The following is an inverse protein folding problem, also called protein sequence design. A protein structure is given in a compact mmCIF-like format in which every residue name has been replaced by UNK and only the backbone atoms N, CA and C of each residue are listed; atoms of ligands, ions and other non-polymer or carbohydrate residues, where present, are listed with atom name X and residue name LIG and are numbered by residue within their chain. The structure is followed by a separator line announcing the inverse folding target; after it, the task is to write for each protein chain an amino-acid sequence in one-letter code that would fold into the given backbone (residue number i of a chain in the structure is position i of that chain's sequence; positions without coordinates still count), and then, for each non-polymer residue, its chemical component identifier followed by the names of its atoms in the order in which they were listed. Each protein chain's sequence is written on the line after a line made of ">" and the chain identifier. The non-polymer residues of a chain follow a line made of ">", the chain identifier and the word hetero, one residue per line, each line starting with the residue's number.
data_IF_486273760670
#
_entry.id   IF_486273760670
#
_cell.length_a   1.000
_cell.length_b   1.000
_cell.length_c   1.000
_cell.angle_alpha   90.00
_cell.angle_beta   90.00
_cell.angle_gamma   90.00
#
_symmetry.space_group_name_H-M   'P 1'
#
loop_
_entity.id
_entity.type
_entity.pdbx_description
1 polymer ?
#
# COMPACT_ATOMS: atom_id res chain seq x y z
N UNK A 1 -23.22 28.79 12.66
CA UNK A 1 -23.44 27.15 12.31
C UNK A 1 -22.89 26.73 11.41
N UNK A 2 -21.99 26.17 11.23
CA UNK A 2 -20.99 25.57 10.80
C UNK A 2 -21.91 24.21 10.00
N UNK A 3 -22.24 23.92 8.80
CA UNK A 3 -22.45 22.99 8.43
C UNK A 3 -21.30 21.83 8.28
N UNK A 4 -21.76 20.93 9.29
CA UNK A 4 -19.90 20.09 9.33
C UNK A 4 -20.34 19.44 8.34
N UNK A 5 -18.69 19.19 7.83
CA UNK A 5 -18.55 18.94 6.18
C UNK A 5 -18.41 17.28 6.11
N UNK A 6 -18.47 16.80 7.11
CA UNK A 6 -18.93 15.05 6.96
C UNK A 6 -19.27 14.49 8.36
N UNK A 7 -19.72 13.19 8.58
CA UNK A 7 -20.06 12.46 9.49
C UNK A 7 -18.98 11.75 9.90
N UNK A 8 -18.91 10.86 11.06
CA UNK A 8 -17.57 10.27 11.41
C UNK A 8 -17.82 8.66 11.01
N UNK A 9 -18.55 8.38 10.04
CA UNK A 9 -18.61 6.65 9.36
C UNK A 9 -18.01 7.23 7.70
N UNK A 10 -17.88 8.53 7.21
CA UNK A 10 -16.95 8.89 6.47
C UNK A 10 -15.68 9.02 6.21
N UNK A 11 -15.38 9.31 7.58
CA UNK A 11 -13.69 9.73 7.90
C UNK A 11 -12.92 8.22 8.00
N UNK A 12 -11.78 7.96 7.25
CA UNK A 12 -10.90 7.18 8.05
C UNK A 12 -10.01 7.34 8.86
N UNK A 13 -9.71 6.54 9.70
CA UNK A 13 -8.33 7.22 10.96
C UNK A 13 -7.21 6.57 10.77
N UNK A 14 -5.90 7.14 10.91
CA UNK A 14 -5.16 5.84 11.55
C UNK A 14 -4.00 6.69 12.56
N UNK A 15 -3.86 5.39 13.51
CA UNK A 15 -2.95 5.94 14.33
C UNK A 15 -1.70 5.99 14.29
N UNK A 16 -0.70 7.33 14.36
CA UNK A 16 0.62 7.43 14.50
C UNK A 16 1.25 7.68 16.10
N UNK A 17 2.53 7.15 15.64
CA UNK A 17 3.39 7.70 17.08
C UNK A 17 4.34 8.34 16.91
N UNK A 18 5.39 9.19 17.10
CA UNK A 18 5.93 9.93 17.11
C UNK A 18 7.32 9.42 17.48
N UNK A 19 8.40 9.01 17.01
CA UNK A 19 9.12 7.81 17.42
C UNK A 19 10.10 8.74 18.46
N UNK A 20 10.20 9.93 18.08
CA UNK A 20 11.50 10.74 18.90
C UNK A 20 10.73 11.38 20.24
N UNK A 21 9.71 11.37 20.37
CA UNK A 21 8.88 11.92 21.72
C UNK A 21 7.54 10.89 22.22
N UNK A 22 7.34 9.78 21.33
CA UNK A 22 6.47 9.11 22.04
C UNK A 22 5.09 9.53 21.86
N UNK A 23 5.04 10.74 21.45
CA UNK A 23 3.03 11.01 20.82
C UNK A 23 2.93 11.09 20.34
N UNK A 24 1.17 10.41 20.36
CA UNK A 24 0.50 10.21 20.00
C UNK A 24 -0.44 10.58 19.05
N UNK A 25 -0.90 10.54 17.27
CA UNK A 25 -1.32 11.21 17.36
C UNK A 25 -2.15 10.51 16.42
N UNK A 26 -3.85 11.08 16.00
CA UNK A 26 -4.42 10.33 15.05
C UNK A 26 -4.59 11.39 14.08
N UNK A 27 -4.28 10.70 12.92
CA UNK A 27 -4.68 11.19 11.57
C UNK A 27 -5.69 10.74 10.84
N UNK A 28 -6.48 11.94 10.45
CA UNK A 28 -8.47 11.67 9.75
C UNK A 28 -8.05 12.01 8.14
N UNK A 29 -8.53 11.32 7.39
CA UNK A 29 -8.82 11.70 5.73
C UNK A 29 -10.13 10.88 5.61
N UNK A 30 -10.14 11.94 4.56
CA UNK A 30 -11.87 11.72 3.55
C UNK A 30 -11.73 12.36 2.45
N UNK A 31 -12.32 11.63 1.47
CA UNK A 31 -12.27 11.71 -0.03
C UNK A 31 -13.41 12.06 -0.02
N UNK A 32 -14.06 13.43 -0.19
CA UNK A 32 -14.91 14.34 -1.27
C UNK A 32 -15.39 13.77 -2.39
N UNK A 33 -16.42 13.30 -2.83
CA UNK A 33 -16.62 13.05 -4.35
C UNK A 33 -16.69 13.87 -5.01
N UNK A 34 -15.42 14.23 -5.80
CA UNK A 34 -15.69 14.91 -6.84
C UNK A 34 -17.33 14.60 -8.10
N UNK A 35 -17.57 15.99 -8.40
CA UNK A 35 -18.19 15.39 -9.88
C UNK A 35 -17.88 14.60 -10.61
N UNK A 36 -18.69 14.11 -11.50
CA UNK A 36 -18.21 13.41 -12.46
C UNK A 36 -16.73 13.74 -13.37
N UNK A 37 -16.30 15.22 -13.86
CA UNK A 37 -15.37 15.58 -13.90
C UNK A 37 -14.72 16.76 -13.60
N UNK A 38 -14.70 16.10 -11.96
CA UNK A 38 -13.67 16.90 -10.91
C UNK A 38 -13.12 15.69 -10.32
N UNK A 39 -11.97 15.99 -10.33
CA UNK A 39 -11.09 15.30 -9.17
C UNK A 39 -11.32 15.16 -7.94
N UNK A 40 -11.60 13.79 -7.05
CA UNK A 40 -11.93 13.69 -6.01
C UNK A 40 -11.13 14.71 -5.27
N UNK A 41 -11.98 14.84 -3.87
CA UNK A 41 -10.89 16.08 -2.99
C UNK A 41 -10.31 15.04 -2.00
N UNK A 42 -8.94 15.52 -1.55
CA UNK A 42 -8.97 14.85 -0.34
C UNK A 42 -8.92 15.23 0.92
N UNK A 43 -9.32 15.11 1.79
CA UNK A 43 -9.15 16.27 3.33
C UNK A 43 -8.58 15.52 4.14
N UNK A 44 -7.41 16.23 4.90
CA UNK A 44 -6.24 15.98 5.59
C UNK A 44 -6.20 16.44 7.00
N UNK A 45 -5.93 15.82 8.08
CA UNK A 45 -5.94 16.45 9.42
C UNK A 45 -4.95 15.56 10.90
N UNK A 46 -4.94 16.38 11.52
CA UNK A 46 -4.08 15.40 12.59
C UNK A 46 -4.61 15.91 13.75
N UNK A 47 -4.89 15.19 15.02
CA UNK A 47 -4.80 15.83 16.21
C UNK A 47 -4.44 14.54 17.35
N UNK A 48 -3.94 14.85 18.23
CA UNK A 48 -2.39 14.32 19.08
C UNK A 48 -4.18 13.99 20.60
N UNK A 49 -3.52 13.01 20.51
CA UNK A 49 -4.17 12.08 21.88
C UNK A 49 -5.04 10.62 21.55
N UNK A 50 -5.95 9.85 21.62
CA UNK A 50 -6.76 9.27 21.33
C UNK A 50 -8.00 9.69 20.44
N UNK A 51 -8.12 8.29 19.35
CA UNK A 51 -9.10 8.42 18.63
C UNK A 51 -10.41 8.88 18.89
N UNK A 52 -10.64 7.85 20.50
CA UNK A 52 -11.89 7.91 21.17
C UNK A 52 -12.17 9.26 21.80
N UNK A 53 -10.96 10.43 21.98
CA UNK A 53 -11.77 11.25 22.98
C UNK A 53 -11.98 12.81 22.04
N UNK A 54 -11.89 12.65 20.73
CA UNK A 54 -11.77 13.34 19.60
C UNK A 54 -13.30 13.44 19.07
N UNK A 55 -14.13 14.61 19.36
CA UNK A 55 -14.94 15.25 18.50
C UNK A 55 -15.53 15.33 16.92
N UNK A 56 -16.81 15.20 16.56
CA UNK A 56 -16.70 15.35 14.89
C UNK A 56 -16.52 16.96 14.46
N UNK A 57 -16.71 17.62 15.10
CA UNK A 57 -16.63 18.72 15.41
C UNK A 57 -14.78 19.13 15.37
N UNK A 58 -14.22 18.63 16.30
CA UNK A 58 -12.42 18.71 16.31
C UNK A 58 -12.36 18.01 14.78
N UNK A 59 -12.81 17.13 14.78
CA UNK A 59 -12.15 16.27 13.41
C UNK A 59 -12.06 17.70 12.26
N UNK A 60 -13.29 18.08 12.11
CA UNK A 60 -13.93 18.88 11.10
C UNK A 60 -12.70 19.80 10.94
N UNK A 61 -12.44 20.74 12.10
CA UNK A 61 -11.52 21.68 12.60
C UNK A 61 -10.18 21.18 11.42
N UNK A 62 -9.77 20.57 11.49
CA UNK A 62 -8.13 20.15 11.15
C UNK A 62 -8.33 19.66 10.14
N UNK A 63 -9.49 19.23 9.19
CA UNK A 63 -9.21 18.65 8.52
C UNK A 63 -9.44 19.40 7.28
N UNK A 64 -8.00 19.90 6.61
CA UNK A 64 -7.78 21.15 5.19
C UNK A 64 -7.75 20.25 3.78
N UNK A 65 -7.98 21.02 2.96
CA UNK A 65 -8.00 20.22 1.30
C UNK A 65 -6.45 19.75 1.01
N UNK A 66 -6.28 18.78 0.76
CA UNK A 66 -4.77 18.70 0.01
C UNK A 66 -5.01 18.63 -1.51
N UNK A 67 -4.25 19.86 -1.72
CA UNK A 67 -4.20 19.90 -3.31
C UNK A 67 -3.44 18.76 -4.18
N UNK A 68 -4.13 18.65 -5.35
CA UNK A 68 -4.55 17.53 -6.12
C UNK A 68 -2.66 17.19 -6.76
N UNK A 69 -2.06 18.01 -7.22
CA UNK A 69 -0.47 18.22 -7.07
C UNK A 69 0.04 17.69 -6.49
N UNK A 70 0.12 17.25 -4.65
CA UNK A 70 0.40 16.65 -3.83
C UNK A 70 -0.42 15.03 -3.67
N UNK A 71 -1.07 14.68 -4.59
CA UNK A 71 -1.38 13.57 -4.23
C UNK A 71 -1.87 12.55 -5.55
N UNK A 72 -1.61 13.38 -7.00
CA UNK A 72 -1.74 12.63 -8.20
C UNK A 72 -0.74 13.36 -9.12
N UNK A 73 0.13 12.56 -10.32
CA UNK A 73 0.83 13.46 -10.80
C UNK A 73 0.29 13.26 -12.32
N UNK A 74 0.96 14.29 -12.51
CA UNK A 74 0.44 14.63 -14.37
C UNK A 74 0.46 14.06 -15.31
N UNK A 75 -0.03 13.96 -16.19
CA UNK A 75 0.73 13.18 -17.32
C UNK A 75 1.02 14.54 -18.71
N UNK A 76 2.27 14.27 -19.60
CA UNK A 76 3.13 13.02 -19.63
C UNK A 76 3.59 13.00 -18.04
N UNK A 77 4.09 11.87 -17.96
CA UNK A 77 4.67 11.80 -16.56
C UNK A 77 5.89 12.27 -16.21
N UNK A 78 6.39 12.75 -15.45
CA UNK A 78 7.14 13.55 -15.22
C UNK A 78 8.84 12.89 -15.06
N UNK A 79 9.91 13.89 -15.58
CA UNK A 79 10.92 13.39 -16.08
C UNK A 79 11.81 12.34 -15.56
N UNK A 80 11.39 12.18 -14.75
CA UNK A 80 11.93 11.06 -12.98
C UNK A 80 11.64 9.61 -14.09
N UNK A 81 10.53 9.56 -15.10
CA UNK A 81 10.01 8.16 -15.28
C UNK A 81 10.20 8.46 -16.87
N UNK A 82 10.82 9.26 -18.02
CA UNK A 82 11.20 8.85 -18.87
C UNK A 82 10.74 8.17 -19.79
N UNK A 83 10.61 7.16 -19.51
CA UNK A 83 10.65 5.81 -20.35
C UNK A 83 9.10 4.82 -20.22
N UNK A 84 8.01 5.59 -19.06
CA UNK A 84 6.83 4.55 -18.74
C UNK A 84 5.78 5.72 -19.48
N UNK A 85 5.31 4.48 -20.64
CA UNK A 85 4.23 5.29 -20.85
C UNK A 85 2.95 4.38 -19.98
N UNK A 86 1.79 4.98 -19.52
CA UNK A 86 1.00 5.11 -18.86
C UNK A 86 -0.48 4.53 -20.04
N UNK A 87 -0.92 3.49 -19.27
CA UNK A 87 -2.16 3.00 -20.27
C UNK A 87 -3.18 3.91 -19.38
N UNK A 88 -3.69 4.76 -20.40
CA UNK A 88 -4.87 5.41 -19.99
C UNK A 88 -6.63 4.42 -19.94
N UNK A 89 -7.21 4.10 -18.87
CA UNK A 89 -7.94 3.47 -19.15
C UNK A 89 -9.46 4.28 -19.72
N UNK A 90 -10.47 3.06 -20.08
CA UNK A 90 -11.50 3.67 -20.77
C UNK A 90 -12.52 4.74 -19.45
N UNK A 91 -12.80 5.37 -20.30
CA UNK A 91 -14.02 6.38 -19.35
C UNK A 91 -15.20 5.75 -18.32
N UNK A 92 -15.79 5.14 -19.07
CA UNK A 92 -16.61 4.16 -19.00
C UNK A 92 -16.80 2.95 -18.02
N UNK A 93 -15.23 2.62 -17.52
CA UNK A 93 -14.79 2.26 -16.26
C UNK A 93 -15.32 3.13 -14.96
N UNK A 94 -15.54 3.83 -14.73
CA UNK A 94 -16.12 4.80 -13.63
C UNK A 94 -17.39 4.01 -13.25
N UNK A 95 -18.20 3.56 -14.26
CA UNK A 95 -19.88 3.39 -14.21
C UNK A 95 -20.09 1.79 -14.37
N UNK A 96 -18.64 0.97 -14.54
CA UNK A 96 -18.91 -0.21 -14.73
C UNK A 96 -18.49 -0.83 -13.70
N UNK A 97 -20.03 -1.90 -12.93
CA UNK A 97 -19.40 -3.00 -12.40
C UNK A 97 -18.14 -3.69 -12.38
N UNK A 98 -17.66 -4.25 -11.00
CA UNK A 98 -16.78 -5.44 -11.09
C UNK A 98 -15.24 -5.06 -11.38
N UNK A 99 -14.99 -3.24 -11.24
CA UNK A 99 -13.25 -3.07 -11.18
C UNK A 99 -12.96 -2.27 -9.58
N UNK A 100 -11.96 -3.39 -9.09
CA UNK A 100 -11.74 -2.02 -7.96
C UNK A 100 -10.40 -1.07 -8.34
N UNK A 101 -10.90 0.31 -8.22
CA UNK A 101 -9.99 1.36 -8.35
C UNK A 101 -9.17 1.56 -7.10
N UNK A 102 -7.91 1.04 -6.99
CA UNK A 102 -6.95 1.76 -6.33
C UNK A 102 -6.40 2.87 -5.88
N UNK A 103 -6.45 3.76 -5.08
CA UNK A 103 -5.88 4.99 -4.79
C UNK A 103 -4.85 5.51 -4.20
N UNK A 104 -3.82 6.14 -4.07
CA UNK A 104 -3.05 6.57 -3.14
C UNK A 104 -3.72 6.24 -1.97
N UNK A 105 -2.26 5.59 -1.39
CA UNK A 105 -2.06 5.50 0.41
C UNK A 105 -1.53 6.78 0.94
N UNK A 106 -2.05 7.22 2.23
CA UNK A 106 -2.19 8.53 2.56
C UNK A 106 -1.33 8.19 4.18
N UNK A 107 -0.85 6.94 4.63
CA UNK A 107 -0.31 7.39 5.82
C UNK A 107 0.42 7.67 6.14
N UNK A 108 1.27 8.36 5.43
CA UNK A 108 2.77 9.19 4.93
C UNK A 108 3.02 10.64 4.99
N UNK A 109 1.59 11.56 5.02
CA UNK A 109 1.07 12.77 4.41
C UNK A 109 2.21 13.60 5.53
N UNK A 110 2.06 13.11 6.79
CA UNK A 110 2.76 13.90 7.29
C UNK A 110 4.16 13.91 7.89
N UNK A 111 4.97 13.02 7.28
CA UNK A 111 6.32 13.56 7.44
C UNK A 111 6.84 14.35 6.60
N UNK A 112 5.95 15.32 5.46
CA UNK A 112 6.25 16.05 4.65
C UNK A 112 6.40 17.26 4.68
N UNK A 113 6.90 17.51 6.07
CA UNK A 113 7.42 18.97 6.77
C UNK A 113 8.57 19.15 6.18
N UNK A 114 8.71 19.42 5.05
CA UNK A 114 10.16 20.33 4.06
C UNK A 114 9.88 20.13 2.78
N UNK A 115 9.85 19.76 1.46
CA UNK A 115 10.04 19.79 0.35
C UNK A 115 9.38 18.95 -0.40
N UNK A 116 9.09 19.18 -1.43
CA UNK A 116 8.89 18.55 -2.76
C UNK A 116 8.04 18.26 -3.18
N UNK A 117 7.43 17.53 -4.53
CA UNK A 117 6.03 17.21 -4.64
C UNK A 117 6.06 15.74 -4.24
N UNK A 118 5.10 15.87 -3.22
CA UNK A 118 5.24 14.51 -2.40
C UNK A 118 5.16 13.67 -2.68
N UNK A 119 6.56 12.77 -1.80
CA UNK A 119 6.57 11.34 -1.69
C UNK A 119 5.21 10.58 -1.89
N UNK A 120 3.79 10.86 -1.64
CA UNK A 120 2.42 9.79 -2.48
C UNK A 120 2.67 9.75 -3.60
N UNK A 121 2.74 10.76 -4.48
CA UNK A 121 2.49 11.24 -5.94
C UNK A 121 3.47 10.64 -6.30
N UNK A 122 4.73 10.29 -5.87
CA UNK A 122 5.92 9.53 -6.46
C UNK A 122 5.69 8.00 -5.85
N UNK A 123 5.51 8.00 -4.37
CA UNK A 123 5.43 6.24 -4.85
C UNK A 123 4.15 5.72 -5.52
N UNK A 124 3.44 6.46 -5.50
CA UNK A 124 1.77 6.29 -6.70
C UNK A 124 2.56 6.31 -8.02
N UNK A 125 3.12 6.57 -8.55
CA UNK A 125 3.91 6.39 -9.86
C UNK A 125 4.76 5.57 -9.87
N UNK A 126 5.47 4.60 -9.06
CA UNK A 126 6.63 3.97 -8.79
C UNK A 126 5.33 2.49 -9.09
N UNK A 127 3.76 2.74 -8.70
CA UNK A 127 3.03 1.66 -8.77
C UNK A 127 2.80 1.34 -10.33
N UNK A 128 2.30 2.46 -10.64
CA UNK A 128 2.07 2.59 -12.19
C UNK A 128 3.12 1.82 -12.58
N UNK A 129 4.21 2.58 -12.74
CA UNK A 129 5.30 2.18 -13.13
C UNK A 129 5.65 0.47 -13.43
N UNK A 130 5.18 -0.12 -12.41
CA UNK A 130 5.24 -1.42 -12.01
C UNK A 130 4.27 -2.58 -12.64
N UNK A 131 2.96 -1.93 -12.46
CA UNK A 131 2.18 -2.05 -13.43
C UNK A 131 1.95 -2.24 -14.54
N UNK A 132 2.36 -1.34 -15.48
CA UNK A 132 2.84 -1.09 -16.41
C UNK A 132 3.66 -2.04 -17.07
N UNK A 133 4.49 -2.26 -16.55
CA UNK A 133 5.61 -3.58 -16.88
C UNK A 133 5.08 -4.52 -16.65
N UNK A 134 3.97 -4.74 -15.37
CA UNK A 134 3.96 -6.37 -15.39
C UNK A 134 3.03 -6.30 -16.63
N UNK A 135 2.06 -5.68 -17.00
CA UNK A 135 1.32 -6.20 -17.94
C UNK A 135 1.77 -5.69 -19.55
N UNK A 136 3.26 -6.06 -19.61
CA UNK A 136 3.92 -6.03 -21.32
C UNK A 136 3.91 -7.45 -20.94
N UNK A 137 4.00 -8.47 -20.09
CA UNK A 137 3.78 -9.45 -19.86
C UNK A 137 2.77 -10.53 -20.21
N UNK A 138 2.89 -11.93 -20.28
CA UNK A 138 2.00 -12.35 -19.93
C UNK A 138 1.06 -12.53 -18.64
N UNK A 139 -0.53 -12.88 -18.29
CA UNK A 139 -0.98 -12.80 -17.28
C UNK A 139 -0.86 -13.45 -16.83
N UNK A 140 -0.61 -13.97 -15.24
CA UNK A 140 -0.75 -14.65 -14.31
C UNK A 140 -2.04 -14.85 -13.36
N UNK A 141 -2.18 -16.21 -12.99
CA UNK A 141 -3.68 -16.53 -12.47
C UNK A 141 -4.09 -15.74 -10.98
N UNK A 142 -2.58 -15.77 -10.16
CA UNK A 142 -2.55 -15.43 -9.30
C UNK A 142 -2.06 -14.31 -8.25
N UNK A 143 -2.00 -13.35 -9.64
CA UNK A 143 -1.08 -11.78 -9.33
C UNK A 143 -2.73 -11.22 -10.14
N UNK A 144 -2.56 -9.61 -9.47
CA UNK A 144 -3.53 -8.87 -9.52
C UNK A 144 -3.77 -8.27 -11.44
N UNK A 145 -4.75 -8.12 -11.93
CA UNK A 145 -4.91 -7.59 -12.98
C UNK A 145 -5.26 -6.39 -13.11
N UNK A 146 -4.36 -5.86 -14.38
CA UNK A 146 -4.22 -4.35 -14.53
C UNK A 146 -4.47 -3.89 -15.41
N UNK A 147 -5.52 -2.98 -15.02
CA UNK A 147 -6.25 -2.25 -16.51
C UNK A 147 -6.31 -0.85 -17.16
N UNK A 148 -4.95 -0.60 -16.30
CA UNK A 148 -4.81 1.02 -16.45
C UNK A 148 -5.42 2.17 -15.62
N UNK A 149 -4.79 3.49 -15.96
CA UNK A 149 -5.07 4.37 -15.14
C UNK A 149 -5.94 4.80 -15.71
N UNK A 150 -6.81 5.42 -14.34
CA UNK A 150 -8.15 6.46 -14.50
C UNK A 150 -6.89 7.98 -14.55
N UNK A 151 -7.96 8.79 -15.46
CA UNK A 151 -6.90 10.16 -15.55
C UNK A 151 -8.12 11.06 -15.60
N UNK A 152 -8.12 12.01 -14.40
CA UNK A 152 -9.39 13.12 -14.86
C UNK A 152 -8.35 14.39 -14.98
N UNK A 153 -8.60 15.91 -15.27
CA UNK A 153 -7.78 17.08 -15.02
C UNK A 153 -6.17 16.81 -15.60
N UNK A 154 -6.10 15.69 -16.55
CA UNK A 154 -4.93 15.54 -17.34
C UNK A 154 -3.68 14.75 -15.60
N UNK A 155 -4.33 14.27 -14.82
CA UNK A 155 -3.28 13.37 -13.86
C UNK A 155 -3.92 12.36 -13.62
N UNK A 156 -2.73 10.69 -13.33
CA UNK A 156 -3.67 9.90 -12.88
C UNK A 156 -3.75 10.18 -11.81
N UNK A 157 -5.15 9.51 -11.40
CA UNK A 157 -6.08 9.63 -10.25
C UNK A 157 -6.48 8.18 -9.23
N UNK A 158 -5.90 7.29 -10.00
CA UNK A 158 -6.40 5.98 -9.89
C UNK A 158 -5.76 5.10 -10.51
N UNK A 159 -5.99 3.52 -10.02
CA UNK A 159 -5.37 2.43 -10.86
C UNK A 159 -6.51 1.43 -10.94
N UNK A 160 -7.21 0.85 -12.28
CA UNK A 160 -8.16 -0.19 -12.41
C UNK A 160 -7.06 -1.21 -12.97
N UNK A 161 -7.69 -2.80 -11.10
CA UNK A 161 -7.40 -2.91 -11.14
C UNK A 161 -8.49 -4.28 -11.23
N UNK A 162 -8.19 -5.35 -11.40
CA UNK A 162 -9.38 -6.35 -12.05
C UNK A 162 -10.00 -6.73 -10.15
N UNK A 163 -11.34 -7.71 -10.87
CA UNK A 163 -12.41 -7.89 -9.34
C UNK A 163 -11.35 -8.67 -8.76
N UNK A 164 -11.46 -7.55 -7.54
CA UNK A 164 -10.84 -8.41 -5.88
C UNK A 164 -11.76 -9.40 -5.28
N UNK A 165 -11.56 -10.29 -5.50
CA UNK A 165 -12.69 -11.11 -4.57
C UNK A 165 -11.65 -11.36 -3.07
N UNK A 166 -12.76 -11.85 -1.96
CA UNK A 166 -12.46 -11.66 -0.95
C UNK A 166 -11.66 -11.20 -0.23
N UNK A 167 -11.37 -11.67 0.96
CA UNK A 167 -10.46 -10.90 1.67
C UNK A 167 -8.95 -11.03 1.72
N UNK A 168 -8.22 -10.01 2.48
CA UNK A 168 -6.88 -10.73 2.55
C UNK A 168 -6.18 -11.29 3.80
N UNK A 169 -5.17 -12.18 3.35
CA UNK A 169 -4.98 -13.40 4.24
C UNK A 169 -5.39 -13.51 5.61
N UNK A 170 -5.02 -11.93 6.49
CA UNK A 170 -4.85 -11.86 7.68
C UNK A 170 -6.26 -11.99 8.26
N UNK A 171 -7.09 -11.17 7.47
CA UNK A 171 -8.83 -11.03 7.78
C UNK A 171 -9.50 -12.26 7.80
N UNK A 172 -9.11 -13.07 6.76
CA UNK A 172 -9.58 -13.99 6.32
C UNK A 172 -9.17 -15.45 7.72
N UNK A 173 -8.19 -15.17 8.08
CA UNK A 173 -7.31 -16.52 8.49
C UNK A 173 -8.22 -15.65 10.15
N UNK A 174 -7.85 -14.70 10.73
CA UNK A 174 -8.58 -14.39 11.54
C UNK A 174 -10.25 -14.11 11.92
N UNK A 175 -10.89 -14.14 10.81
CA UNK A 175 -12.48 -14.14 10.60
C UNK A 175 -12.64 -15.70 11.25
N UNK A 176 -11.75 -16.58 11.25
CA UNK A 176 -11.88 -18.23 11.41
C UNK A 176 -12.22 -18.52 10.08
N UNK A 177 -12.58 -17.96 8.84
CA UNK A 177 -13.09 -18.72 7.95
C UNK A 177 -12.42 -20.10 7.22
N UNK A 178 -13.07 -20.69 6.02
CA UNK A 178 -12.63 -21.67 5.27
C UNK A 178 -11.53 -21.85 5.72
N UNK A 179 -10.95 -23.13 6.34
CA UNK A 179 -9.30 -23.61 6.10
C UNK A 179 -8.68 -23.50 4.79
N UNK A 180 -7.61 -22.83 4.72
CA UNK A 180 -6.49 -22.77 3.63
C UNK A 180 -5.68 -23.72 3.58
N UNK A 181 -6.00 -24.78 2.67
CA UNK A 181 -5.42 -25.60 2.05
C UNK A 181 -3.80 -25.23 1.99
N UNK A 182 -2.83 -25.70 2.88
CA UNK A 182 -1.75 -24.34 2.75
C UNK A 182 -0.85 -25.11 1.50
N UNK A 183 -0.09 -26.39 1.10
CA UNK A 183 0.86 -26.84 0.23
C UNK A 183 0.04 -26.63 -1.09
N UNK A 184 -1.06 -26.34 -1.62
CA UNK A 184 -1.81 -25.80 -3.18
C UNK A 184 -1.50 -24.59 -2.36
N UNK A 185 -2.22 -23.40 -1.80
CA UNK A 185 -2.10 -22.36 -1.41
C UNK A 185 -1.00 -21.48 -1.99
N UNK A 186 0.26 -22.16 -1.36
CA UNK A 186 1.68 -21.70 -1.09
C UNK A 186 2.19 -22.15 -2.41
N UNK A 187 2.07 -23.45 -2.87
CA UNK A 187 2.50 -23.62 -4.17
C UNK A 187 1.69 -22.43 -5.35
N UNK A 188 0.50 -22.10 -5.33
CA UNK A 188 0.10 -20.92 -6.31
C UNK A 188 1.02 -19.60 -6.31
N UNK A 189 1.04 -18.97 -4.85
CA UNK A 189 1.41 -18.16 -4.40
C UNK A 189 3.40 -17.98 -4.93
N UNK A 190 3.84 -18.91 -4.55
CA UNK A 190 5.25 -19.26 -5.17
C UNK A 190 5.27 -19.36 -6.59
N UNK A 191 4.49 -19.85 -7.35
CA UNK A 191 4.12 -19.25 -8.99
C UNK A 191 3.79 -18.06 -9.40
N UNK A 192 3.60 -17.21 -8.48
CA UNK A 192 3.14 -15.65 -8.79
C UNK A 192 4.43 -15.25 -8.83
N UNK A 193 5.04 -15.39 -7.40
CA UNK A 193 6.44 -15.08 -7.30
C UNK A 193 7.43 -14.81 -8.37
N UNK A 194 7.20 -16.79 -8.41
CA UNK A 194 8.46 -16.67 -10.05
C UNK A 194 8.01 -16.15 -11.21
N UNK A 195 6.54 -15.79 -11.48
CA UNK A 195 6.85 -15.31 -12.50
C UNK A 195 6.78 -13.57 -12.34
N UNK A 196 6.82 -13.03 -11.57
CA UNK A 196 7.29 -11.58 -11.26
C UNK A 196 8.92 -11.48 -11.36
N UNK A 197 9.68 -12.64 -10.71
CA UNK A 197 11.06 -13.00 -11.23
C UNK A 197 11.38 -13.09 -12.09
N UNK A 198 11.07 -14.13 -12.89
CA UNK A 198 11.57 -14.77 -13.90
C UNK A 198 10.76 -14.10 -15.60
N UNK A 199 9.92 -13.49 -15.25
CA UNK A 199 9.30 -13.45 -16.49
C UNK A 199 8.92 -11.41 -17.03
N UNK A 200 8.70 -11.04 -15.46
CA UNK A 200 8.72 -9.44 -15.94
C UNK A 200 10.10 -8.90 -15.11
N UNK A 201 10.71 -9.68 -14.46
CA UNK A 201 12.19 -9.45 -13.83
C UNK A 201 11.58 -8.10 -12.60
N UNK A 202 11.04 -8.11 -11.89
CA UNK A 202 10.84 -7.83 -10.71
C UNK A 202 10.86 -8.57 -9.56
N UNK A 203 11.16 -7.72 -8.07
CA UNK A 203 10.47 -8.64 -7.08
C UNK A 203 9.54 -7.58 -6.40
N UNK A 204 8.82 -8.59 -5.17
CA UNK A 204 7.36 -7.97 -4.92
C UNK A 204 8.26 -6.41 -3.74
N UNK A 205 8.83 -7.18 -2.99
CA UNK A 205 9.42 -6.63 -1.83
C UNK A 205 8.91 -6.50 -0.91
N UNK A 206 7.57 -7.06 -0.82
CA UNK A 206 6.65 -6.66 0.26
C UNK A 206 5.05 -7.57 0.07
N UNK A 207 5.91 -8.87 0.12
CA UNK A 207 5.48 -9.99 0.61
C UNK A 207 4.89 -10.30 1.97
N UNK A 208 3.47 -10.11 2.49
CA UNK A 208 2.85 -10.30 3.56
C UNK A 208 1.34 -10.73 3.61
N UNK A 209 1.01 -11.13 4.37
CA UNK A 209 -0.65 -11.54 4.93
C UNK A 209 -1.48 -10.66 4.37
N UNK A 210 -1.26 -9.26 4.34
CA UNK A 210 -2.03 -7.88 3.82
C UNK A 210 -2.53 -7.71 2.70
N UNK A 211 -0.96 -8.64 1.68
CA UNK A 211 -1.24 -7.90 0.51
C UNK A 211 -1.27 -9.22 -0.38
N UNK A 212 -2.15 -10.53 -0.03
CA UNK A 212 -2.89 -11.62 -0.63
C UNK A 212 -3.76 -11.92 -0.20
N UNK A 213 -4.61 -11.78 -1.48
CA UNK A 213 -6.21 -11.85 -1.46
C UNK A 213 -6.89 -13.28 -1.17
N UNK A 214 -7.76 -14.16 -0.59
CA UNK A 214 -8.10 -15.10 -0.48
C UNK A 214 -9.20 -15.31 -1.67
N UNK A 215 -9.79 -16.10 -2.27
CA UNK A 215 -10.65 -16.08 -3.02
C UNK A 215 -11.74 -16.92 -2.32
N UNK A 216 -13.56 -17.18 -2.99
CA UNK A 216 -13.92 -17.56 -2.05
C UNK A 216 -13.60 -19.49 -2.21
N UNK A 217 -12.80 -19.91 -3.21
CA UNK A 217 -12.58 -21.10 -3.86
C UNK A 217 -11.07 -21.22 -2.98
N UNK A 218 -10.49 -20.28 -2.19
CA UNK A 218 -9.29 -20.46 -1.25
C UNK A 218 -8.05 -20.53 -2.20
N UNK A 219 -8.36 -20.07 -3.23
CA UNK A 219 -6.92 -19.30 -3.76
C UNK A 219 -6.04 -18.14 -3.84
N UNK A 220 -5.30 -18.11 -3.56
CA UNK A 220 -4.06 -16.47 -3.56
C UNK A 220 -4.38 -15.49 -4.52
N UNK A 221 -4.45 -15.16 -4.53
CA UNK A 221 -4.06 -13.46 -5.74
C UNK A 221 -2.49 -12.20 -4.89
N UNK A 222 -1.55 -12.33 -5.52
CA UNK A 222 -0.97 -11.54 -4.99
C UNK A 222 -1.28 -9.63 -5.21
N UNK A 223 -1.38 -8.92 -4.91
CA UNK A 223 -1.66 -7.37 -4.86
C UNK A 223 -0.93 -6.68 -4.23
N UNK A 224 -0.79 -5.46 -4.88
CA UNK A 224 -0.05 -4.25 -3.97
C UNK A 224 1.06 -4.20 -4.84
N UNK A 225 1.28 -3.13 -5.64
CA UNK A 225 3.10 -3.51 -6.59
C UNK A 225 3.93 -2.24 -6.14
N UNK A 226 3.22 -1.72 -5.04
CA UNK A 226 3.86 -0.30 -4.51
C UNK A 226 4.92 0.08 -4.04
N UNK A 227 5.74 -1.24 -3.34
CA UNK A 227 6.98 -1.63 -2.98
C UNK A 227 7.53 -2.61 -3.84
N UNK A 228 7.33 -2.72 -5.42
CA UNK A 228 8.05 -3.56 -6.10
C UNK A 228 9.23 -2.96 -6.78
N UNK A 229 10.09 -3.92 -7.77
CA UNK A 229 11.22 -2.75 -8.14
C UNK A 229 11.57 -3.94 -8.85
N UNK A 230 12.91 -3.13 -9.94
CA UNK A 230 13.48 -3.79 -10.76
C UNK A 230 14.53 -4.34 -10.04
N UNK A 231 14.93 -5.76 -9.59
CA UNK A 231 15.65 -7.05 -9.23
C UNK A 231 16.92 -6.36 -9.47
N UNK A 232 17.88 -6.11 -8.41
CA UNK A 232 19.03 -5.14 -8.54
C UNK A 232 19.12 -3.70 -8.14
N UNK A 233 17.98 -2.91 -7.95
CA UNK A 233 17.72 -1.76 -8.29
C UNK A 233 17.56 -1.25 -6.53
N UNK A 234 17.01 -0.17 -6.01
CA UNK A 234 17.25 -0.08 -4.85
C UNK A 234 15.43 0.71 -4.84
N UNK A 235 15.12 0.37 -3.12
CA UNK A 235 13.67 -0.05 -3.40
C UNK A 235 13.45 1.84 -2.67
N UNK A 236 12.70 1.97 -3.79
CA UNK A 236 12.25 3.47 -3.44
C UNK A 236 10.75 3.56 -2.35
N UNK A 237 10.26 2.78 -2.71
CA UNK A 237 8.85 2.61 -1.22
C UNK A 237 9.30 1.57 -0.38
N UNK A 238 9.90 1.99 0.86
CA UNK A 238 10.38 0.96 2.09
C UNK A 238 9.55 1.07 3.06
N UNK A 239 8.15 0.31 3.06
CA UNK A 239 7.45 0.23 4.11
C UNK A 239 8.34 -0.09 5.19
N UNK A 240 8.88 1.15 5.78
CA UNK A 240 9.55 1.15 7.45
C UNK A 240 8.58 0.56 8.33
N UNK A 241 8.07 -0.57 8.41
CA UNK A 241 7.19 -1.40 8.80
C UNK A 241 6.89 -2.71 9.16
N UNK A 242 7.11 -3.34 7.70
CA UNK A 242 6.92 -4.51 7.60
C UNK A 242 8.50 -5.18 7.80
N UNK A 243 8.41 -5.80 9.14
CA UNK A 243 9.15 -6.70 9.17
C UNK A 243 9.07 -8.24 8.66
N UNK A 244 8.05 -8.52 8.23
CA UNK A 244 7.88 -9.65 7.53
C UNK A 244 8.20 -10.08 6.23
N UNK A 245 9.45 -9.27 5.19
CA UNK A 245 10.14 -9.91 4.50
C UNK A 245 11.89 -9.45 4.62
N UNK A 246 12.17 -8.67 5.68
CA UNK A 246 13.28 -8.43 6.42
C UNK A 246 14.58 -9.51 5.41
N UNK A 247 15.24 -8.88 4.76
CA UNK A 247 16.59 -9.63 4.05
C UNK A 247 17.75 -10.11 5.85
N UNK A 248 18.13 -11.02 5.94
CA UNK A 248 19.14 -11.15 7.16
C UNK A 248 19.84 -9.98 6.61
N UNK A 249 20.44 -10.25 5.62
CA UNK A 249 21.48 -8.66 4.87
C UNK A 249 21.41 -7.65 5.16
N UNK A 250 20.16 -7.03 5.15
CA UNK A 250 19.40 -5.46 5.53
C UNK A 250 20.00 -5.52 7.13
N UNK A 251 19.30 -6.32 7.86
CA UNK A 251 19.14 -6.28 9.21
C UNK A 251 20.80 -6.65 9.92
N UNK A 252 21.43 -7.26 9.42
CA UNK A 252 23.24 -7.23 9.60
C UNK A 252 23.68 -5.60 8.83
N UNK A 253 23.01 -4.69 7.53
CA UNK A 253 23.10 -3.81 7.01
C UNK A 253 22.80 -2.54 8.43
N UNK A 254 21.69 -2.77 8.72
CA UNK A 254 21.09 -1.68 9.76
C UNK A 254 21.36 -1.72 10.92
N UNK A 255 22.04 -2.83 11.79
CA UNK A 255 22.51 -3.47 12.72
C UNK A 255 23.90 -2.44 12.79
N UNK A 256 24.71 -2.64 11.03
CA UNK A 256 26.22 -1.97 11.26
C UNK A 256 25.97 -0.67 10.79
N UNK A 257 25.04 0.18 10.98
CA UNK A 257 24.54 1.59 10.97
C UNK A 257 24.73 2.13 9.40
N UNK A 258 24.85 0.87 9.06
CA UNK A 258 24.63 1.51 7.20
C UNK A 258 23.08 2.10 6.63
N UNK A 259 23.22 3.24 6.60
CA UNK A 259 22.11 3.84 5.96
C UNK A 259 21.66 4.04 4.54
N UNK A 260 21.97 2.94 4.11
CA UNK A 260 21.30 2.57 2.61
C UNK A 260 20.04 1.79 2.21
N UNK A 261 19.18 2.56 1.57
CA UNK A 261 17.82 1.98 1.31
C UNK A 261 18.07 0.73 0.49
N UNK A 262 17.60 -0.86 0.91
CA UNK A 262 17.42 -2.07 0.48
C UNK A 262 17.51 -2.06 -1.08
N UNK A 263 17.83 -3.19 -1.53
CA UNK A 263 18.17 -3.17 -2.74
C UNK A 263 17.23 -5.02 -2.88
N UNK A 264 16.06 -4.35 -4.26
CA UNK A 264 14.94 -4.81 -4.79
C UNK A 264 15.77 -6.80 -5.00
N UNK A 265 15.55 -7.51 -4.50
CA UNK A 265 15.94 -9.16 -4.55
C UNK A 265 15.22 -10.00 -4.60
N UNK A 266 15.27 -11.21 -5.08
CA UNK A 266 14.57 -12.21 -5.16
C UNK A 266 14.46 -13.19 -3.65
N UNK A 267 15.59 -12.93 -2.87
CA UNK A 267 15.78 -13.62 -1.44
C UNK A 267 14.65 -12.72 -0.91
N UNK A 268 14.73 -11.65 -0.46
CA UNK A 268 13.54 -10.88 -0.02
C UNK A 268 11.97 -11.86 -0.11
N UNK A 269 11.27 -11.47 -1.23
CA UNK A 269 10.45 -12.31 -1.26
C UNK A 269 10.48 -14.31 -1.07
N UNK A 270 10.97 -14.18 -1.36
CA UNK A 270 11.57 -15.97 -0.66
C UNK A 270 11.71 -16.26 0.83
N UNK A 271 12.29 -15.27 1.33
CA UNK A 271 12.06 -15.17 2.72
C UNK A 271 10.66 -14.77 3.42
N UNK A 272 10.28 -13.80 2.60
CA UNK A 272 8.69 -13.44 3.03
C UNK A 272 7.85 -14.80 2.82
N UNK A 273 8.09 -15.26 1.78
CA UNK A 273 7.09 -16.48 1.36
C UNK A 273 7.77 -17.88 2.62
N UNK A 274 8.73 -18.03 2.63
CA UNK A 274 9.03 -19.02 3.85
C UNK A 274 8.72 -18.46 5.29
N UNK A 275 8.35 -17.23 6.35
CA UNK A 275 7.91 -16.74 7.00
C UNK A 275 6.51 -17.24 7.12
N UNK A 276 5.58 -16.53 5.74
CA UNK A 276 4.41 -17.14 5.53
C UNK A 276 4.17 -18.44 5.96
N UNK A 277 5.01 -19.64 5.21
CA UNK A 277 4.67 -21.18 5.72
C UNK A 277 4.81 -21.56 6.90
N UNK A 278 5.51 -20.96 7.58
CA UNK A 278 5.52 -21.34 9.34
C UNK A 278 4.48 -20.19 9.61
N UNK A 279 3.97 -19.14 9.41
CA UNK A 279 3.18 -18.45 9.85
C UNK A 279 1.51 -18.80 9.95
N UNK A 280 1.34 -19.81 8.46
CA UNK A 280 0.11 -20.41 8.92
C UNK A 280 -0.31 -21.41 9.46
N UNK A 281 0.83 -22.17 9.92
CA UNK A 281 0.55 -23.04 11.15
C UNK A 281 0.34 -22.41 12.56
N UNK A 282 0.30 -21.10 12.87
CA UNK A 282 0.53 -20.36 13.80
C UNK A 282 -0.32 -19.26 13.48
N UNK A 283 -1.43 -18.38 13.01
CA UNK A 283 -1.30 -17.28 12.82
C UNK A 283 -0.92 -16.29 13.83
N UNK A 284 -0.31 -14.76 13.80
CA UNK A 284 -0.40 -14.14 14.76
C UNK A 284 -0.39 -12.93 14.00
N UNK A 285 -1.11 -11.82 14.59
CA UNK A 285 -0.80 -10.50 13.73
C UNK A 285 0.34 -9.98 13.08
N UNK A 286 0.30 -10.15 12.32
CA UNK A 286 1.69 -9.63 11.44
C UNK A 286 2.32 -8.50 11.94
N UNK A 287 2.15 -7.75 12.24
CA UNK A 287 2.81 -6.47 13.18
C UNK A 287 2.50 -6.77 14.78
N UNK A 288 2.66 -7.74 15.30
CA UNK A 288 2.28 -8.19 16.76
C UNK A 288 3.87 -7.85 17.26
N UNK A 289 4.67 -8.40 16.57
CA UNK A 289 6.46 -8.29 17.13
C UNK A 289 7.14 -6.49 17.01
N UNK A 290 6.54 -5.90 16.46
CA UNK A 290 6.88 -4.64 15.64
C UNK A 290 6.15 -4.05 16.84
N UNK A 291 4.93 -3.56 16.99
CA UNK A 291 3.84 -3.53 18.21
C UNK A 291 4.81 -3.83 19.82
N UNK A 292 5.22 -5.22 19.80
CA UNK A 292 6.04 -5.12 21.24
C UNK A 292 7.28 -4.63 21.41
N UNK A 293 8.19 -4.39 19.96
CA UNK A 293 9.64 -3.75 20.27
C UNK A 293 8.96 -2.00 20.70
N UNK A 294 8.18 -2.02 19.99
CA UNK A 294 7.53 -0.17 20.26
C UNK A 294 7.08 -0.11 21.19
N UNK A 295 6.25 -1.07 21.77
CA UNK A 295 6.44 -0.41 23.42
C UNK A 295 7.11 -1.32 24.38
N UNK A 296 8.13 -1.80 24.20
CA UNK A 296 9.38 -2.19 25.48
C UNK A 296 10.40 -1.09 24.90
N UNK A 297 10.48 -0.42 24.00
CA UNK A 297 11.27 0.82 23.80
C UNK A 297 10.88 1.96 24.53
N UNK A 298 9.60 2.28 24.57
CA UNK A 298 8.49 2.94 25.95
C UNK A 298 8.79 2.59 27.31
N UNK A 299 9.40 1.47 27.55
CA UNK A 299 9.12 0.85 29.25
C UNK A 299 10.97 1.06 29.42
N UNK A 300 12.00 1.76 28.45
CA UNK A 300 13.16 1.86 28.93
C UNK A 300 13.89 3.09 28.98
N UNK A 301 13.07 4.31 28.87
CA UNK A 301 13.06 5.60 28.10
C UNK A 301 12.14 6.06 29.68
#
# INVERSE_FOLDING_TARGET
>A
MSDLMFSRDEVSLSETTNVKTGAKSVLYYYWGAGRRDEDDQLFFGTIDGSPSEHTIEQINDVLEEVPNERIFFPLPVPWFFANTSVTVANEWLDDAPGWHIKRPWFTHIVDCAGGTPTVVAHWFAIEVKMLERLARHPPHPNIVKYHGCRVRNGRVTGIYLGHLDGDNLWDHVSAGKKPIDKEPFLAALESAIRHLHDVVGIAHNDIQPFNILVSPEGTPTLIDLGSSELIGERISQCRMYSTWGEDPADVEREAAGIAEHPVSTKSRDLAALNKLRTWLDNPVHPWAALRAKLSDADSEA
#
